data_IF_397904557635
#
_entry.id   IF_397904557635
#
_cell.length_a   1.000
_cell.length_b   1.000
_cell.length_c   1.000
_cell.angle_alpha   90.00
_cell.angle_beta   90.00
_cell.angle_gamma   90.00
#
_symmetry.space_group_name_H-M   'P 1'
#
loop_
_entity.id
_entity.type
_entity.pdbx_description
1 polymer ?
#
# COMPACT_ATOMS: atom_id res chain seq x y z
N UNK A 1 -24.65 -4.43 0.73
CA UNK A 1 -23.93 -4.60 -0.47
C UNK A 1 -22.74 -3.52 0.10
N UNK A 2 -21.34 -3.47 0.32
CA UNK A 2 -20.58 -2.05 0.17
C UNK A 2 -20.00 -2.41 -0.88
N UNK A 3 -20.62 -1.14 -1.89
CA UNK A 3 -19.75 -1.20 -3.64
C UNK A 3 -18.75 -0.15 -3.56
N UNK A 4 -17.52 -0.11 -2.14
CA UNK A 4 -16.25 0.81 -2.23
C UNK A 4 -15.49 0.20 -2.37
N UNK A 5 -15.03 -1.08 -2.60
CA UNK A 5 -13.59 -1.88 -2.88
C UNK A 5 -14.29 -2.80 -3.95
N UNK A 6 -15.43 -2.57 -4.71
CA UNK A 6 -15.25 -3.59 -6.07
C UNK A 6 -14.36 -3.18 -7.46
N UNK A 7 -13.51 -2.06 -6.81
CA UNK A 7 -12.79 -1.99 -8.10
C UNK A 7 -10.91 -3.09 -7.88
N UNK A 8 -11.01 -3.70 -9.25
CA UNK A 8 -10.34 -4.11 -9.62
C UNK A 8 -8.92 -3.43 -9.92
N UNK A 9 -8.45 -3.33 -8.91
CA UNK A 9 -7.03 -2.40 -9.12
C UNK A 9 -5.85 -3.07 -9.42
N UNK A 10 -5.66 -2.96 -10.90
CA UNK A 10 -4.45 -3.86 -11.82
C UNK A 10 -2.94 -3.09 -11.30
N UNK A 11 -3.05 -1.75 -10.69
CA UNK A 11 -1.88 -1.04 -10.62
C UNK A 11 -1.94 -0.31 -9.42
N UNK A 12 -0.58 -0.31 -9.09
CA UNK A 12 -0.88 0.36 -7.25
C UNK A 12 -0.46 2.19 -7.34
N UNK A 13 -0.35 2.64 -8.64
CA UNK A 13 -0.74 3.76 -8.22
C UNK A 13 -2.16 4.27 -8.44
N UNK A 14 -2.95 3.28 -9.21
CA UNK A 14 -4.14 3.75 -9.00
C UNK A 14 -4.72 3.60 -7.14
N UNK A 15 -4.57 2.53 -6.61
CA UNK A 15 -5.12 2.36 -5.23
C UNK A 15 -4.30 3.26 -4.72
N UNK A 16 -3.13 4.04 -4.37
CA UNK A 16 -2.68 5.01 -3.52
C UNK A 16 -3.09 6.44 -4.21
N UNK A 17 -3.18 6.62 -5.30
CA UNK A 17 -4.27 7.77 -5.79
C UNK A 17 -5.44 7.65 -5.03
N UNK A 18 -6.21 6.49 -4.82
CA UNK A 18 -7.80 6.39 -4.53
C UNK A 18 -7.70 6.80 -2.88
N UNK A 19 -6.51 6.07 -2.28
CA UNK A 19 -6.18 6.39 -0.60
C UNK A 19 -6.29 7.80 -0.30
N UNK A 20 -5.56 8.53 -1.36
CA UNK A 20 -4.91 10.26 -1.05
C UNK A 20 -6.45 10.39 -1.39
N UNK A 21 -7.06 10.55 -2.14
CA UNK A 21 -8.17 11.28 -2.49
C UNK A 21 -9.34 11.14 -1.33
N UNK A 22 -9.44 9.78 -0.85
CA UNK A 22 -10.55 9.06 0.07
C UNK A 22 -9.41 10.03 1.75
N UNK A 23 -8.42 9.97 1.89
CA UNK A 23 -7.76 10.85 2.74
C UNK A 23 -7.10 9.38 4.11
N UNK A 24 -7.48 8.42 3.27
CA UNK A 24 -6.56 7.26 4.41
C UNK A 24 -5.43 6.33 3.89
N UNK A 25 -4.88 7.53 3.11
CA UNK A 25 -3.44 6.68 2.73
C UNK A 25 -2.33 6.74 3.92
N UNK A 26 -2.36 7.91 4.89
CA UNK A 26 -1.65 7.98 6.09
C UNK A 26 -2.20 7.08 7.48
N UNK A 27 -3.40 6.40 7.40
CA UNK A 27 -4.10 6.12 8.30
C UNK A 27 -3.09 4.78 8.53
N UNK A 28 -3.17 4.38 9.96
CA UNK A 28 -3.12 3.10 10.03
C UNK A 28 -3.63 1.94 9.84
N UNK A 29 -2.81 0.75 9.30
CA UNK A 29 -3.68 -0.46 9.25
C UNK A 29 -3.78 -0.97 10.47
N UNK A 30 -5.01 -1.66 10.67
CA UNK A 30 -5.48 -2.45 11.56
C UNK A 30 -4.53 -3.61 12.11
N UNK A 31 -3.50 -3.97 10.73
CA UNK A 31 -2.54 -5.02 10.82
C UNK A 31 -1.63 -4.50 10.31
N UNK A 32 -0.48 -4.69 11.23
CA UNK A 32 1.08 -4.17 10.56
C UNK A 32 1.57 -5.37 9.87
N UNK A 33 2.06 -5.18 8.79
CA UNK A 33 2.43 -6.05 7.95
C UNK A 33 4.20 -6.38 7.48
N UNK A 34 4.67 -7.20 7.99
CA UNK A 34 6.09 -7.50 7.77
C UNK A 34 6.05 -8.23 6.39
N UNK A 35 6.99 -7.60 5.46
CA UNK A 35 7.28 -8.34 4.43
C UNK A 35 8.60 -8.03 3.31
N UNK A 36 9.29 -8.91 2.90
CA UNK A 36 10.58 -8.72 1.99
C UNK A 36 10.13 -7.75 0.90
N UNK A 37 11.03 -5.96 1.01
CA UNK A 37 10.43 -5.18 -0.28
C UNK A 37 11.26 -6.04 -1.05
N UNK A 38 10.34 -5.57 -2.43
CA UNK A 38 10.49 -6.24 -3.75
C UNK A 38 11.30 -5.49 -4.39
N UNK A 39 12.05 -4.42 -4.03
CA UNK A 39 12.68 -3.88 -4.77
C UNK A 39 14.04 -3.57 -4.72
N UNK A 40 14.58 -3.64 -2.84
CA UNK A 40 15.30 -3.60 -2.07
C UNK A 40 15.85 -4.71 -1.82
N UNK A 41 15.13 -5.74 -1.48
CA UNK A 41 15.21 -7.06 -0.71
C UNK A 41 15.70 -7.06 1.05
N UNK A 42 15.42 -5.66 1.55
CA UNK A 42 15.26 -5.22 2.80
C UNK A 42 14.04 -5.69 3.49
N UNK A 43 13.75 -6.08 4.60
CA UNK A 43 12.51 -6.49 5.33
C UNK A 43 12.33 -5.13 6.03
N UNK A 44 10.86 -5.00 5.44
CA UNK A 44 9.60 -3.75 6.60
C UNK A 44 8.75 -4.26 6.70
N UNK A 45 8.51 -3.27 7.58
CA UNK A 45 7.36 -3.39 7.96
C UNK A 45 6.53 -2.34 7.58
N UNK A 46 5.22 -2.76 7.05
CA UNK A 46 4.03 -1.66 6.86
C UNK A 46 2.64 -1.35 7.67
N UNK A 47 2.92 -0.36 8.04
CA UNK A 47 2.02 0.16 8.98
C UNK A 47 0.85 1.20 8.90
N UNK A 48 0.88 1.49 7.48
CA UNK A 48 -0.72 2.46 7.01
C UNK A 48 -0.53 2.13 5.73
N UNK A 49 -1.61 2.44 5.19
CA UNK A 49 -2.31 2.15 3.83
C UNK A 49 -1.21 2.61 2.88
N UNK A 50 -0.95 3.82 2.50
CA UNK A 50 0.86 3.98 2.03
C UNK A 50 1.74 4.09 2.59
N UNK A 51 2.77 3.17 2.66
CA UNK A 51 4.22 2.89 3.05
C UNK A 51 4.95 3.40 2.22
N UNK A 52 5.69 4.18 2.49
CA UNK A 52 7.60 4.16 1.60
C UNK A 52 8.24 3.47 2.47
N UNK A 53 9.04 2.65 1.76
CA UNK A 53 10.42 1.55 1.89
C UNK A 53 11.34 2.91 2.29
N UNK A 54 12.13 2.81 3.71
CA UNK A 54 12.47 3.96 3.81
C UNK A 54 14.50 3.47 3.68
N UNK A 55 14.46 2.56 2.56
CA UNK A 55 15.53 2.17 2.16
C UNK A 55 16.20 2.61 1.18
N UNK A 56 14.65 1.98 -0.03
CA UNK A 56 15.12 2.66 -1.69
C UNK A 56 13.72 4.00 -2.15
N UNK A 57 12.66 4.09 -1.05
CA UNK A 57 12.07 5.08 -1.55
C UNK A 57 10.82 4.44 -2.25
N UNK A 58 10.69 3.11 -2.39
CA UNK A 58 9.76 2.46 -2.66
C UNK A 58 8.45 2.20 -1.73
N UNK A 59 7.44 2.94 -3.33
CA UNK A 59 6.04 3.20 -2.22
C UNK A 59 4.96 1.71 -2.62
N UNK A 60 4.21 1.56 -0.94
CA UNK A 60 3.85 0.57 -1.14
C UNK A 60 2.36 0.73 -1.10
N UNK A 61 1.18 0.00 -1.31
CA UNK A 61 -0.25 0.59 -1.17
C UNK A 61 -1.12 -0.44 -1.33
N UNK A 62 -2.26 -0.56 -0.14
CA UNK A 62 -3.48 -1.47 -0.02
C UNK A 62 -4.34 -0.68 0.60
N UNK A 63 -5.61 -1.54 -0.28
CA UNK A 63 -6.76 -0.78 -0.12
C UNK A 63 -7.23 -1.47 1.37
N UNK A 64 -8.33 -0.53 2.76
CA UNK A 64 -8.43 -1.22 3.76
C UNK A 64 -9.39 -2.61 3.51
N UNK A 65 -9.85 -2.90 2.67
CA UNK A 65 -10.72 -3.98 2.40
C UNK A 65 -9.93 -5.43 2.15
N UNK A 66 -8.20 -4.69 1.94
CA UNK A 66 -7.72 -6.37 1.64
C UNK A 66 -5.93 -5.79 1.97
N UNK A 67 -6.27 -5.29 3.21
CA UNK A 67 -5.31 -5.10 3.97
C UNK A 67 -4.92 -5.70 5.26
N UNK A 68 -5.28 -6.95 4.88
CA UNK A 68 -5.30 -8.11 5.71
C UNK A 68 -4.03 -9.28 5.17
N UNK A 69 -4.02 -8.84 3.89
CA UNK A 69 -3.15 -10.48 3.23
C UNK A 69 -1.41 -9.40 2.56
N UNK A 70 -0.42 -9.77 2.35
CA UNK A 70 0.38 -9.23 2.16
C UNK A 70 0.37 -9.54 0.41
N UNK A 71 -0.32 -10.39 0.17
CA UNK A 71 -0.60 -10.53 -1.43
C UNK A 71 -0.73 -9.21 -2.37
N UNK A 72 -1.64 -8.85 -1.39
CA UNK A 72 -3.07 -7.67 -2.25
C UNK A 72 -2.35 -6.27 -1.89
N UNK A 73 -0.83 -6.03 -1.08
CA UNK A 73 0.16 -4.62 -1.01
C UNK A 73 0.64 -4.58 -2.82
N UNK A 74 0.15 -3.10 -3.39
CA UNK A 74 0.60 -3.55 -4.69
C UNK A 74 1.86 -1.96 -4.31
N UNK A 75 2.85 -2.46 -5.78
CA UNK A 75 3.60 -1.71 -5.65
C UNK A 75 3.21 0.17 -6.22
N UNK A 76 3.19 1.30 -5.74
CA UNK A 76 2.57 2.23 -6.30
C UNK A 76 3.73 3.17 -6.88
N UNK A 77 4.82 2.65 -7.22
CA UNK A 77 6.00 3.25 -7.87
C UNK A 77 7.35 3.85 -6.33
N UNK A 78 7.99 4.79 -7.12
CA UNK A 78 9.05 5.25 -6.22
C UNK A 78 8.61 7.06 -6.05
N UNK A 79 8.90 7.21 -4.22
CA UNK A 79 8.65 8.64 -4.57
C UNK A 79 9.84 9.24 -4.97
N UNK A 80 9.48 10.08 -6.39
CA UNK A 80 10.98 10.92 -6.71
C UNK A 80 11.23 12.05 -5.89
N UNK A 81 12.40 12.02 -5.36
CA UNK A 81 13.27 12.84 -4.74
C UNK A 81 13.10 13.97 -5.22
#
# INVERSE_FOLDING_TARGET
MHDGCSGKFDDGMQVLAKLRMMGFSKQDMPFPMTFTCKECGEEITMTTFEYECPHCSMIYAVTPCHAFDVENILTAGKAKK
#
